data_IF_162218668049
#
_entry.id   IF_162218668049
#
_cell.length_a   1.000
_cell.length_b   1.000
_cell.length_c   1.000
_cell.angle_alpha   90.00
_cell.angle_beta   90.00
_cell.angle_gamma   90.00
#
_symmetry.space_group_name_H-M   'P 1'
#
loop_
_entity.id
_entity.type
_entity.pdbx_description
1 polymer ?
#
# COMPACT_ATOMS: atom_id res chain seq x y z
N UNK A 1 -10.69 -3.61 3.57
CA UNK A 1 -9.96 -4.47 4.24
C UNK A 1 -8.89 -5.18 3.12
N UNK A 2 -8.00 -4.45 2.43
CA UNK A 2 -7.11 -5.19 1.08
C UNK A 2 -6.27 -6.16 1.88
N UNK A 3 -6.12 -6.84 3.01
CA UNK A 3 -5.61 -8.30 3.14
C UNK A 3 -6.30 -9.28 3.26
N UNK A 4 -7.66 -9.27 3.30
CA UNK A 4 -8.48 -11.05 2.75
C UNK A 4 -8.69 -11.42 1.57
N UNK A 5 -8.65 -10.63 0.25
CA UNK A 5 -9.39 -10.65 -0.85
C UNK A 5 -7.91 -11.38 -2.06
N UNK A 6 -6.99 -12.00 -1.81
CA UNK A 6 -5.98 -12.77 -2.23
C UNK A 6 -5.58 -14.12 -2.13
N UNK A 7 -6.47 -14.55 -1.05
CA UNK A 7 -5.34 -16.02 -0.99
C UNK A 7 -6.74 -17.05 -0.70
N UNK A 8 -6.76 -17.60 -1.97
CA UNK A 8 -7.46 -18.70 -2.96
C UNK A 8 -8.38 -18.52 -3.94
N UNK A 9 -8.04 -19.24 -5.25
CA UNK A 9 -7.79 -20.57 -5.37
C UNK A 9 -7.18 -20.92 -6.41
N UNK A 10 -5.88 -22.30 -6.48
CA UNK A 10 -5.92 -22.86 -7.90
C UNK A 10 -6.19 -23.79 -8.55
N UNK A 11 -6.23 -23.26 -10.07
CA UNK A 11 -6.24 -24.00 -10.60
C UNK A 11 -5.76 -23.89 -12.12
N UNK A 12 -4.70 -25.61 -12.21
CA UNK A 12 -3.79 -25.19 -13.45
C UNK A 12 -3.59 -24.38 -14.47
N UNK A 13 -2.42 -24.41 -15.17
CA UNK A 13 -2.27 -25.09 -16.82
C UNK A 13 -1.14 -23.99 -16.96
N UNK A 14 0.07 -25.28 -17.49
CA UNK A 14 1.06 -25.40 -18.50
C UNK A 14 1.53 -24.51 -18.83
N UNK A 15 3.00 -24.45 -18.37
CA UNK A 15 4.17 -23.27 -19.35
C UNK A 15 4.32 -23.21 -20.84
N UNK A 16 4.82 -22.67 -21.21
CA UNK A 16 5.39 -22.43 -22.55
C UNK A 16 6.76 -22.33 -22.50
N UNK A 17 8.30 -22.83 -22.44
CA UNK A 17 9.31 -22.61 -22.12
C UNK A 17 9.64 -22.27 -23.50
N UNK A 18 10.86 -21.08 -23.64
CA UNK A 18 11.12 -20.32 -24.46
C UNK A 18 12.71 -21.03 -25.17
N UNK A 19 13.21 -21.84 -25.72
CA UNK A 19 14.35 -22.20 -26.52
C UNK A 19 15.21 -21.58 -26.47
N UNK A 20 16.82 -21.63 -26.15
CA UNK A 20 17.62 -20.80 -26.42
C UNK A 20 18.71 -21.70 -27.00
N UNK A 21 19.54 -21.44 -27.81
CA UNK A 21 20.88 -21.77 -28.85
C UNK A 21 22.06 -22.03 -28.23
N UNK A 22 23.05 -22.83 -28.39
CA UNK A 22 23.94 -22.96 -27.98
C UNK A 22 25.28 -22.63 -28.54
N UNK A 23 26.48 -21.91 -27.41
CA UNK A 23 27.68 -22.02 -27.60
C UNK A 23 28.36 -21.64 -26.54
N UNK A 24 29.76 -21.67 -26.42
CA UNK A 24 30.73 -22.66 -26.74
C UNK A 24 31.35 -23.31 -25.10
N UNK A 25 32.03 -24.53 -25.32
CA UNK A 25 32.96 -25.31 -24.22
C UNK A 25 34.49 -24.88 -24.11
N UNK A 26 35.31 -24.78 -23.03
CA UNK A 26 36.45 -25.13 -23.36
C UNK A 26 36.66 -25.81 -21.94
N UNK A 27 37.75 -27.34 -22.17
CA UNK A 27 38.56 -27.50 -21.48
C UNK A 27 38.32 -28.37 -20.38
N UNK A 28 38.27 -29.27 -20.48
CA UNK A 28 38.74 -30.64 -18.98
C UNK A 28 40.18 -30.51 -18.19
N UNK A 29 40.01 -30.87 -17.50
CA UNK A 29 41.52 -30.47 -16.73
C UNK A 29 41.37 -30.57 -14.88
N UNK A 30 40.58 -31.42 -14.19
CA UNK A 30 41.14 -31.48 -12.70
C UNK A 30 41.05 -30.53 -12.01
N UNK A 31 40.03 -30.95 -10.95
CA UNK A 31 39.87 -30.96 -9.71
C UNK A 31 38.77 -31.21 -8.87
N UNK A 32 39.65 -32.10 -8.07
CA UNK A 32 38.31 -33.22 -7.19
C UNK A 32 37.97 -32.02 -6.37
N UNK A 33 36.49 -32.00 -6.63
CA UNK A 33 35.95 -31.21 -5.91
C UNK A 33 34.36 -32.34 -5.18
N UNK A 34 34.33 -32.11 -4.37
CA UNK A 34 33.33 -33.13 -3.61
C UNK A 34 31.64 -32.85 -3.86
N UNK A 35 31.00 -34.02 -3.73
CA UNK A 35 29.85 -33.78 -4.16
C UNK A 35 29.05 -32.93 -3.30
N UNK A 36 28.90 -31.41 -3.72
CA UNK A 36 28.11 -30.20 -3.64
C UNK A 36 26.80 -31.02 -3.99
N UNK A 37 25.89 -31.97 -3.14
CA UNK A 37 24.93 -31.88 -2.90
C UNK A 37 24.41 -30.77 -3.70
N UNK A 38 23.45 -30.77 -5.09
CA UNK A 38 23.09 -30.01 -5.93
C UNK A 38 21.72 -29.98 -5.53
N UNK A 39 21.75 -28.63 -4.71
CA UNK A 39 19.73 -28.33 -3.83
C UNK A 39 18.85 -28.16 -4.74
N UNK A 40 18.17 -29.05 -5.55
CA UNK A 40 17.77 -28.95 -6.28
C UNK A 40 16.00 -27.89 -5.80
N UNK A 41 16.05 -27.74 -4.79
CA UNK A 41 14.94 -26.79 -4.55
C UNK A 41 15.20 -25.42 -4.58
N UNK A 42 14.12 -24.49 -4.64
CA UNK A 42 14.18 -23.12 -4.57
C UNK A 42 15.29 -22.46 -4.38
N UNK A 43 15.72 -20.88 -4.96
CA UNK A 43 16.88 -20.37 -4.38
C UNK A 43 16.37 -19.77 -3.23
N UNK A 44 15.21 -20.02 -2.49
CA UNK A 44 14.80 -19.15 -1.07
C UNK A 44 13.69 -20.19 -0.44
N UNK A 45 13.92 -20.39 1.25
CA UNK A 45 13.04 -20.88 1.67
C UNK A 45 11.73 -20.15 1.27
N UNK A 46 11.18 -19.37 1.00
CA UNK A 46 10.05 -19.12 0.48
C UNK A 46 9.61 -18.31 -0.99
N UNK A 47 9.81 -19.25 -2.21
CA UNK A 47 9.25 -18.99 -3.54
C UNK A 47 7.85 -17.83 -3.37
N UNK A 48 8.42 -16.72 -4.18
CA UNK A 48 7.65 -15.55 -3.95
C UNK A 48 6.90 -15.04 -5.92
N UNK A 49 5.93 -14.60 -5.79
CA UNK A 49 5.75 -14.06 -7.24
C UNK A 49 5.20 -12.35 -7.06
N UNK A 50 5.90 -11.39 -7.63
CA UNK A 50 6.14 -10.11 -7.87
C UNK A 50 4.42 -9.97 -8.84
N UNK A 51 3.70 -8.96 -8.34
CA UNK A 51 2.18 -8.56 -9.32
C UNK A 51 2.53 -6.97 -9.13
N UNK A 52 2.34 -6.65 -10.15
CA UNK A 52 2.21 -4.71 -10.35
C UNK A 52 0.62 -4.24 -10.30
N UNK A 53 0.35 -3.50 -9.30
CA UNK A 53 -0.87 -2.88 -8.94
C UNK A 53 -0.82 -1.03 -9.07
N UNK A 54 -1.65 -0.80 -9.97
CA UNK A 54 -2.42 0.77 -10.03
C UNK A 54 -3.59 0.99 -9.61
N UNK A 55 -3.34 1.39 -8.40
CA UNK A 55 -4.59 1.31 -7.14
C UNK A 55 -5.23 2.82 -7.51
N UNK A 56 -6.41 2.58 -7.80
CA UNK A 56 -7.42 4.29 -7.63
C UNK A 56 -7.84 4.53 -6.43
N UNK A 57 -7.51 3.54 -5.74
CA UNK A 57 -8.36 3.85 -4.33
C UNK A 57 -7.52 2.32 -3.17
N UNK A 58 -7.04 3.45 -1.89
CA UNK A 58 -6.14 2.23 -1.06
C UNK A 58 -6.18 2.71 0.23
N UNK A 59 -6.01 1.39 1.34
CA UNK A 59 -6.12 2.13 2.70
C UNK A 59 -4.13 2.71 2.93
N UNK A 60 -4.69 3.72 4.07
CA UNK A 60 -3.12 3.83 4.31
C UNK A 60 -2.77 3.45 5.41
N UNK A 61 -1.58 3.69 6.16
CA UNK A 61 -1.41 2.72 7.58
C UNK A 61 -2.06 2.98 8.74
N UNK A 62 -3.05 3.99 8.35
CA UNK A 62 -3.94 3.88 9.98
C UNK A 62 -5.22 3.42 9.29
N UNK A 63 -5.49 2.47 8.21
CA UNK A 63 -6.58 2.33 7.86
C UNK A 63 -7.59 2.88 7.15
N UNK A 64 -7.25 4.32 6.87
CA UNK A 64 -8.21 5.28 6.46
C UNK A 64 -8.21 5.17 4.48
N UNK A 65 -8.90 4.94 4.22
CA UNK A 65 -9.45 4.94 2.57
C UNK A 65 -8.87 6.52 1.71
N UNK A 66 -8.16 5.87 0.99
CA UNK A 66 -7.93 7.56 0.00
C UNK A 66 -7.49 7.20 -1.54
N UNK A 67 -7.90 8.75 -1.86
CA UNK A 67 -7.78 8.51 -3.87
C UNK A 67 -6.86 8.50 -4.13
N UNK A 68 -6.12 7.42 -4.90
CA UNK A 68 -4.50 7.52 -5.25
C UNK A 68 -4.81 8.30 -6.73
N UNK A 69 -4.29 9.29 -7.01
CA UNK A 69 -4.12 10.48 -8.06
C UNK A 69 -3.60 9.62 -9.32
N UNK A 70 -4.67 9.80 -10.55
CA UNK A 70 -4.50 9.35 -11.96
C UNK A 70 -4.52 10.74 -12.64
N UNK A 71 -3.05 10.64 -13.21
CA UNK A 71 -3.34 11.98 -14.24
C UNK A 71 -3.23 11.14 -15.60
N UNK A 72 -4.29 10.77 -16.46
CA UNK A 72 -4.47 9.97 -17.58
C UNK A 72 -4.41 10.90 -18.77
N UNK A 73 -4.57 12.15 -18.78
CA UNK A 73 -4.64 13.11 -19.97
C UNK A 73 -3.81 14.46 -20.22
N UNK A 74 -2.16 13.89 -19.43
CA UNK A 74 -1.37 14.74 -19.42
C UNK A 74 -0.26 14.16 -20.11
N UNK A 75 -0.32 12.64 -19.80
CA UNK A 75 0.68 11.81 -20.20
C UNK A 75 0.87 11.21 -18.96
N UNK A 76 0.45 9.54 -18.78
CA UNK A 76 0.72 8.66 -18.04
C UNK A 76 1.22 8.74 -16.60
N UNK A 77 0.86 9.69 -15.40
CA UNK A 77 1.13 9.66 -14.54
C UNK A 77 -0.03 8.70 -13.34
N UNK A 78 0.55 7.43 -13.32
CA UNK A 78 0.54 6.29 -13.36
C UNK A 78 0.95 5.71 -12.04
N UNK A 79 0.34 5.49 -11.29
CA UNK A 79 0.92 4.92 -9.43
C UNK A 79 1.29 3.51 -9.69
N UNK A 80 2.23 2.79 -9.79
CA UNK A 80 2.11 1.23 -9.97
C UNK A 80 2.75 0.93 -8.65
N UNK A 81 2.77 0.37 -8.31
CA UNK A 81 3.05 -0.83 -6.73
C UNK A 81 3.32 -1.93 -7.31
N UNK A 82 4.27 -2.44 -6.75
CA UNK A 82 4.90 -3.65 -6.89
C UNK A 82 4.41 -4.52 -5.34
N UNK A 83 3.58 -5.51 -5.86
CA UNK A 83 2.76 -6.15 -4.37
C UNK A 83 3.90 -7.86 -4.68
N UNK A 84 4.39 -8.12 -3.39
CA UNK A 84 4.72 -9.76 -3.56
C UNK A 84 3.92 -10.56 -2.75
N UNK A 85 3.66 -11.34 -3.27
CA UNK A 85 2.85 -12.91 -2.95
C UNK A 85 4.14 -14.12 -2.82
N UNK A 86 3.87 -14.79 -1.24
CA UNK A 86 4.39 -16.31 -1.36
C UNK A 86 3.39 -17.09 -1.95
N UNK A 87 4.43 -17.94 -2.81
CA UNK A 87 3.49 -19.05 -3.47
C UNK A 87 3.35 -20.30 -2.85
N UNK A 88 3.86 -20.25 -1.77
CA UNK A 88 3.97 -20.88 -0.67
C UNK A 88 3.64 -20.66 0.62
N UNK A 89 2.95 -21.36 1.45
CA UNK A 89 2.55 -21.31 2.94
C UNK A 89 3.45 -21.76 4.13
N UNK A 90 3.86 -23.02 3.57
CA UNK A 90 5.28 -23.57 4.56
C UNK A 90 6.72 -23.57 4.08
N UNK A 91 7.80 -23.12 5.13
CA UNK A 91 9.21 -22.90 4.18
C UNK A 91 9.83 -24.31 3.50
N UNK A 92 10.43 -24.48 2.70
CA UNK A 92 10.61 -25.15 1.83
C UNK A 92 12.08 -26.04 2.90
N UNK A 93 12.92 -25.68 3.36
CA UNK A 93 14.08 -26.36 4.03
C UNK A 93 14.25 -25.84 5.51
N UNK A 94 13.21 -24.73 5.75
CA UNK A 94 12.79 -24.59 7.53
C UNK A 94 11.64 -25.15 8.43
N UNK A 95 11.57 -25.58 9.55
CA UNK A 95 10.23 -25.73 10.02
C UNK A 95 9.81 -24.10 9.98
N UNK A 96 8.42 -23.84 9.93
CA UNK A 96 7.88 -22.29 9.75
C UNK A 96 6.80 -22.30 8.45
N UNK A 97 6.34 -21.31 8.44
CA UNK A 97 5.49 -20.77 7.74
C UNK A 97 6.14 -19.38 6.98
N UNK A 98 5.41 -19.57 5.51
CA UNK A 98 6.08 -18.27 4.34
C UNK A 98 4.76 -16.94 4.71
N UNK A 99 5.30 -15.85 5.10
CA UNK A 99 4.26 -15.04 5.16
C UNK A 99 5.04 -13.67 3.96
N UNK A 100 4.45 -12.94 3.64
CA UNK A 100 4.79 -11.83 3.56
C UNK A 100 4.80 -10.35 4.48
N UNK A 101 5.98 -10.06 4.53
CA UNK A 101 6.91 -8.69 5.53
C UNK A 101 6.24 -7.78 4.51
N UNK A 102 5.55 -6.34 5.40
CA UNK A 102 4.93 -5.08 4.77
C UNK A 102 6.15 -4.60 4.35
N UNK A 103 5.78 -3.87 3.79
CA UNK A 103 6.78 -2.96 3.05
C UNK A 103 6.29 -1.20 2.92
N UNK A 104 6.88 -0.12 3.32
CA UNK A 104 6.27 1.39 3.08
C UNK A 104 6.55 1.38 1.56
N UNK A 105 5.28 1.79 0.92
CA UNK A 105 5.29 2.89 0.19
C UNK A 105 4.74 4.00 0.12
N UNK A 106 4.89 5.36 -0.52
CA UNK A 106 4.40 6.50 -0.73
C UNK A 106 3.88 6.87 -1.76
N UNK A 107 2.25 7.36 -1.86
CA UNK A 107 1.23 7.22 -3.04
C UNK A 107 1.00 8.53 -3.14
N UNK A 108 1.23 9.45 -3.64
CA UNK A 108 0.27 10.72 -4.14
C UNK A 108 -1.29 10.04 -4.11
N UNK A 109 -1.77 11.45 -3.63
CA UNK A 109 -3.52 11.23 -2.76
C UNK A 109 -3.99 11.99 -2.75
N UNK A 110 -5.28 12.79 -3.08
CA UNK A 110 -6.46 13.35 -3.13
C UNK A 110 -7.39 13.36 -2.24
N UNK A 111 -7.05 14.86 -1.41
CA UNK A 111 -8.58 14.73 0.07
C UNK A 111 -9.58 15.87 -0.67
N UNK A 112 -10.59 15.78 -0.53
CA UNK A 112 -11.54 17.53 -0.07
C UNK A 112 -11.75 17.79 0.84
N UNK A 113 -10.70 19.08 1.40
CA UNK A 113 -10.88 19.82 2.61
C UNK A 113 -12.09 21.00 2.32
N UNK A 114 -12.78 21.46 3.16
CA UNK A 114 -13.96 22.22 3.43
C UNK A 114 -13.29 23.26 4.45
N UNK A 115 -12.84 24.20 4.05
CA UNK A 115 -12.54 25.32 4.74
C UNK A 115 -13.63 25.71 5.98
N UNK A 116 -13.62 26.45 7.06
CA UNK A 116 -14.44 26.62 7.73
C UNK A 116 -15.41 27.90 8.09
N UNK A 117 -14.64 29.29 6.98
CA UNK A 117 -14.74 29.85 6.96
C UNK A 117 -16.33 30.35 5.71
N UNK A 118 -16.68 29.12 5.23
CA UNK A 118 -17.34 29.16 3.95
C UNK A 118 -18.63 28.48 4.33
N UNK A 119 -18.58 27.52 5.86
CA UNK A 119 -19.82 26.96 5.99
C UNK A 119 -20.66 27.98 7.07
N UNK A 120 -21.50 28.41 6.13
CA UNK A 120 -22.77 29.09 6.64
C UNK A 120 -23.38 28.67 8.24
N UNK A 121 -23.42 27.24 8.26
CA UNK A 121 -24.06 26.46 9.37
C UNK A 121 -22.92 26.53 10.56
N UNK A 122 -21.23 26.95 10.25
CA UNK A 122 -20.58 27.21 11.18
C UNK A 122 -20.81 28.34 11.85
N UNK A 123 -20.34 29.24 10.53
CA UNK A 123 -20.40 30.67 11.12
C UNK A 123 -21.58 31.08 11.80
N UNK A 124 -22.49 30.49 11.53
CA UNK A 124 -23.74 31.00 12.91
C UNK A 124 -23.42 30.67 14.23
N UNK A 125 -22.75 29.24 14.24
CA UNK A 125 -22.79 28.77 16.05
C UNK A 125 -21.24 29.49 16.33
N UNK A 126 -20.54 29.60 15.76
CA UNK A 126 -19.18 30.58 16.56
C UNK A 126 -19.40 31.88 16.78
N UNK A 127 -20.46 32.72 15.71
CA UNK A 127 -21.36 33.81 15.95
C UNK A 127 -22.03 34.21 17.09
N UNK A 128 -22.89 32.82 17.15
CA UNK A 128 -23.71 32.74 18.24
C UNK A 128 -22.92 32.64 20.20
N UNK A 129 -21.75 31.59 19.58
CA UNK A 129 -20.74 31.80 21.09
C UNK A 129 -20.62 32.98 21.54
N UNK A 130 -19.66 33.61 20.70
CA UNK A 130 -19.36 34.72 20.50
C UNK A 130 -19.94 35.82 21.18
N UNK A 131 -21.44 35.84 20.71
CA UNK A 131 -22.66 37.22 21.05
C UNK A 131 -22.88 36.56 22.55
N UNK A 132 -22.73 35.49 22.63
CA UNK A 132 -22.90 34.80 24.33
C UNK A 132 -21.98 35.66 25.26
N UNK A 133 -20.35 35.31 24.78
CA UNK A 133 -19.31 35.55 25.63
C UNK A 133 -18.99 37.08 25.73
N UNK A 134 -20.07 37.98 24.81
CA UNK A 134 -19.92 39.15 25.06
C UNK A 134 -18.03 40.27 24.79
N UNK A 135 -17.69 39.67 23.28
CA UNK A 135 -16.42 40.40 23.29
C UNK A 135 -16.78 40.75 21.82
N UNK A 136 -16.96 41.66 21.89
CA UNK A 136 -17.10 42.84 20.14
C UNK A 136 -15.23 42.45 20.13
N UNK A 137 -15.24 41.71 18.48
CA UNK A 137 -14.15 42.26 17.38
C UNK A 137 -14.12 43.56 17.08
N UNK A 138 -12.85 44.39 17.41
CA UNK A 138 -12.38 45.68 16.50
C UNK A 138 -12.58 44.51 15.25
N UNK A 139 -12.57 45.75 13.98
CA UNK A 139 -12.41 45.14 12.33
C UNK A 139 -10.84 45.34 12.20
N UNK A 140 -10.88 43.99 12.51
CA UNK A 140 -8.59 43.90 12.28
C UNK A 140 -9.09 43.76 10.79
N UNK A 141 -8.57 44.32 9.77
CA UNK A 141 -8.42 44.69 8.50
C UNK A 141 -7.58 43.50 8.05
N UNK A 142 -8.02 42.38 8.15
CA UNK A 142 -7.44 41.29 7.22
C UNK A 142 -7.44 41.57 6.36
N UNK A 143 -6.18 41.13 5.93
CA UNK A 143 -5.87 40.94 4.06
C UNK A 143 -6.05 40.17 3.63
N UNK A 144 -7.58 39.39 3.52
CA UNK A 144 -7.78 38.02 3.64
C UNK A 144 -8.34 38.12 1.94
N UNK A 145 -7.20 37.54 1.13
CA UNK A 145 -7.73 36.90 0.19
C UNK A 145 -9.11 36.07 0.24
N UNK A 146 -10.55 35.53 -0.36
CA UNK A 146 -10.80 34.83 0.15
C UNK A 146 -10.12 33.68 -0.53
N UNK A 147 -10.47 32.64 0.42
CA UNK A 147 -10.31 31.27 0.55
C UNK A 147 -9.99 30.85 -0.43
N UNK A 148 -9.36 29.96 -1.62
CA UNK A 148 -9.25 29.11 -2.73
C UNK A 148 -9.98 28.36 -3.07
N UNK A 149 -10.65 28.26 -4.14
CA UNK A 149 -11.62 27.05 -3.54
C UNK A 149 -11.64 26.82 -5.53
N UNK A 150 -11.56 25.51 -5.20
CA UNK A 150 -11.64 24.23 -6.75
C UNK A 150 -13.15 24.19 -7.25
N UNK A 151 -14.16 24.29 -6.69
CA UNK A 151 -15.19 24.19 -6.80
C UNK A 151 -16.10 23.93 -5.43
N UNK A 152 -17.29 23.91 -5.78
CA UNK A 152 -18.96 24.21 -4.65
C UNK A 152 -19.84 22.73 -4.96
N UNK A 153 -19.79 22.08 -4.10
CA UNK A 153 -20.85 21.15 -3.70
C UNK A 153 -21.88 21.50 -2.94
N UNK A 154 -22.85 20.41 -2.22
CA UNK A 154 -23.72 20.84 -1.42
C UNK A 154 -23.36 20.55 0.12
N UNK A 155 -22.11 20.63 0.57
CA UNK A 155 -21.39 20.65 1.77
C UNK A 155 -20.65 22.53 1.54
N UNK A 156 -20.50 23.07 0.32
CA UNK A 156 -20.22 24.21 0.32
C UNK A 156 -18.36 23.86 -0.61
N UNK A 157 -18.26 25.45 -0.54
CA UNK A 157 -16.54 25.48 -1.00
C UNK A 157 -15.81 24.03 -0.91
N UNK A 158 -15.26 23.96 -1.64
CA UNK A 158 -14.08 22.59 -1.28
C UNK A 158 -12.68 23.01 -2.11
N UNK A 159 -11.62 22.61 -1.09
CA UNK A 159 -10.27 22.78 -1.69
C UNK A 159 -10.02 21.01 -1.77
N UNK A 160 -9.11 20.56 -2.99
CA UNK A 160 -8.50 19.28 -3.71
C UNK A 160 -7.47 19.80 -2.70
N UNK A 161 -6.98 18.78 -2.20
CA UNK A 161 -5.69 18.71 -1.60
C UNK A 161 -4.47 17.39 -1.81
N UNK A 162 -3.29 17.53 -2.28
CA UNK A 162 -2.29 16.33 -3.05
C UNK A 162 -1.20 16.72 -1.83
N UNK A 163 -0.96 15.48 -1.54
CA UNK A 163 -0.14 15.29 -0.97
C UNK A 163 0.43 13.30 -0.97
N UNK A 164 1.56 13.44 -0.92
CA UNK A 164 2.32 11.73 0.04
C UNK A 164 1.46 11.34 1.18
N UNK A 165 1.10 10.36 0.74
CA UNK A 165 0.69 9.37 2.42
C UNK A 165 1.23 7.64 2.25
N UNK A 166 1.49 7.43 3.59
CA UNK A 166 2.12 6.48 3.52
C UNK A 166 1.27 4.92 3.56
N UNK A 167 1.63 3.99 2.85
CA UNK A 167 0.94 2.52 2.71
C UNK A 167 1.60 1.45 3.12
N UNK A 168 1.45 0.60 3.45
CA UNK A 168 1.81 -0.76 3.87
C UNK A 168 1.07 -1.31 3.54
N UNK A 169 2.12 -2.10 2.37
CA UNK A 169 2.11 -3.08 0.96
C UNK A 169 2.77 -4.62 1.07
N UNK A 170 2.42 -5.47 0.97
CA UNK A 170 2.86 -6.82 0.87
C UNK A 170 4.47 -6.89 0.26
N UNK A 171 5.59 -6.90 0.97
CA UNK A 171 6.90 -6.65 0.38
C UNK A 171 7.92 -7.53 -0.05
N UNK A 172 8.17 -8.78 0.89
CA UNK A 172 8.82 -9.73 0.25
C UNK A 172 8.98 -11.19 1.37
N UNK A 173 8.86 -12.21 0.79
CA UNK A 173 8.43 -13.56 1.25
C UNK A 173 9.19 -13.78 2.76
N UNK A 174 8.92 -14.26 3.56
CA UNK A 174 9.88 -14.36 4.82
C UNK A 174 9.90 -15.64 5.71
N UNK A 175 10.37 -16.32 5.66
CA UNK A 175 9.92 -17.59 6.98
C UNK A 175 10.70 -17.69 7.92
N UNK A 176 9.05 -17.32 8.73
CA UNK A 176 8.27 -17.05 10.24
C UNK A 176 8.83 -18.41 10.75
N UNK A 177 9.30 -18.24 11.83
CA UNK A 177 9.32 -19.26 12.99
C UNK A 177 8.14 -19.76 13.52
N UNK A 178 7.96 -21.17 14.04
CA UNK A 178 6.32 -21.57 14.14
C UNK A 178 5.89 -20.82 15.15
N UNK A 179 6.50 -20.57 16.35
CA UNK A 179 6.24 -19.81 17.17
C UNK A 179 5.51 -18.55 17.00
N UNK A 180 6.54 -17.77 16.21
CA UNK A 180 5.56 -16.49 15.55
C UNK A 180 4.18 -16.52 15.28
N UNK A 181 3.49 -17.00 14.66
CA UNK A 181 2.17 -17.39 14.14
C UNK A 181 1.46 -17.84 15.31
N UNK A 182 1.53 -18.26 16.67
CA UNK A 182 1.48 -18.41 17.58
C UNK A 182 1.04 -17.12 18.20
N UNK A 183 1.95 -16.28 18.71
CA UNK A 183 2.08 -15.53 19.14
C UNK A 183 1.64 -14.05 18.89
N UNK A 184 1.62 -14.01 18.02
CA UNK A 184 1.65 -12.44 16.56
C UNK A 184 0.10 -12.63 15.67
N UNK A 185 0.37 -13.27 14.90
CA UNK A 185 -0.92 -13.77 13.66
C UNK A 185 -2.29 -14.01 14.41
N UNK A 186 -2.84 -15.24 15.31
CA UNK A 186 -3.43 -15.63 15.68
C UNK A 186 -4.14 -14.76 16.78
N UNK A 187 -3.34 -13.61 17.69
CA UNK A 187 -3.88 -12.64 18.59
C UNK A 187 -4.52 -11.90 17.99
N UNK A 188 -4.33 -11.45 16.47
CA UNK A 188 -4.99 -10.10 15.94
C UNK A 188 -6.73 -10.77 15.24
N UNK A 189 -6.58 -11.90 15.13
CA UNK A 189 -8.17 -12.24 14.61
C UNK A 189 -9.03 -12.37 16.03
N UNK A 190 -8.66 -12.45 17.50
CA UNK A 190 -9.55 -12.62 18.18
C UNK A 190 -9.82 -11.53 18.43
N UNK A 191 -9.13 -10.17 18.63
CA UNK A 191 -9.70 -8.68 18.64
C UNK A 191 -10.30 -7.95 18.15
N UNK A 192 -10.52 -8.59 16.79
CA UNK A 192 -11.74 -7.95 16.37
C UNK A 192 -13.15 -8.64 16.02
N UNK A 193 -13.47 -9.58 16.72
CA UNK A 193 -14.91 -9.85 17.40
C UNK A 193 -15.29 -9.00 18.30
#
# INVERSE_FOLDING_TARGET
>A
MLYRAINGDSESSAGVERREDPGPQPHAGAAAHAPHHRYEGPPTPCPARVEYATPVFARNYQGVWRYVVQIPYEGYFTQTVEVTRCMQSRCHYLDGGCLSSPRWVSLLVAELHYPPTQNKHVQDYEQYLQNRAGQQPEPETSTDKPPHCDGHDEMGCYQVRLYYDWFLVPGSCKCWRPDYFARYVRRRQNNEL
#
